data_IF_323980548805
#
_entry.id   IF_323980548805
#
_cell.length_a   1.000
_cell.length_b   1.000
_cell.length_c   1.000
_cell.angle_alpha   90.00
_cell.angle_beta   90.00
_cell.angle_gamma   90.00
#
_symmetry.space_group_name_H-M   'P 1'
#
loop_
_entity.id
_entity.type
_entity.pdbx_description
1 polymer ?
#
# COMPACT_ATOMS: atom_id res chain seq x y z
N UNK A 1 -11.12 -59.27 21.35
CA UNK A 1 -11.07 -59.33 23.67
C UNK A 1 -12.88 -58.75 23.87
N UNK A 2 -13.17 -59.15 25.35
CA UNK A 2 -14.38 -59.81 25.46
C UNK A 2 -14.90 -58.47 26.27
N UNK A 3 -16.31 -58.89 26.44
CA UNK A 3 -17.40 -57.74 27.15
C UNK A 3 -17.38 -57.46 28.09
N UNK A 4 -17.13 -56.83 28.72
CA UNK A 4 -18.31 -56.11 30.51
C UNK A 4 -18.31 -57.10 31.86
N UNK A 5 -18.89 -57.05 32.77
CA UNK A 5 -19.33 -55.48 33.50
C UNK A 5 -19.36 -55.70 34.83
N UNK A 6 -19.38 -55.16 36.01
CA UNK A 6 -19.81 -55.44 37.30
C UNK A 6 -18.73 -54.84 38.62
N UNK A 7 -18.62 -54.35 39.87
CA UNK A 7 -20.25 -54.67 40.67
C UNK A 7 -20.48 -53.88 41.34
N UNK A 8 -21.30 -52.87 41.94
CA UNK A 8 -21.73 -52.43 43.32
C UNK A 8 -20.95 -52.51 44.20
N UNK A 9 -20.72 -51.92 45.45
CA UNK A 9 -20.31 -52.57 46.88
C UNK A 9 -20.66 -50.71 47.67
N UNK A 10 -22.19 -51.48 48.42
CA UNK A 10 -22.78 -50.74 49.56
C UNK A 10 -21.82 -50.85 50.67
N UNK A 11 -21.64 -49.42 51.21
CA UNK A 11 -21.63 -49.46 52.59
C UNK A 11 -22.55 -48.55 53.50
N UNK A 12 -23.44 -48.72 54.24
CA UNK A 12 -24.08 -47.90 55.32
C UNK A 12 -23.50 -47.88 56.03
N UNK A 13 -23.45 -46.48 56.10
CA UNK A 13 -23.32 -45.87 57.48
C UNK A 13 -24.72 -44.61 58.12
N UNK A 14 -25.83 -45.65 58.40
CA UNK A 14 -26.70 -44.64 59.13
C UNK A 14 -26.13 -43.73 60.09
N UNK A 15 -26.12 -42.58 60.41
CA UNK A 15 -26.35 -42.20 61.60
C UNK A 15 -26.98 -40.68 61.27
N UNK A 16 -28.54 -41.03 62.49
CA UNK A 16 -29.06 -39.69 62.53
C UNK A 16 -29.33 -38.39 62.08
N UNK A 17 -30.09 -38.48 61.26
CA UNK A 17 -31.23 -36.85 61.49
C UNK A 17 -30.68 -35.88 62.51
N UNK A 18 -30.77 -35.06 62.69
CA UNK A 18 -31.82 -34.08 62.87
C UNK A 18 -32.05 -32.77 62.51
N UNK A 19 -33.62 -33.08 61.56
CA UNK A 19 -34.03 -32.05 61.12
C UNK A 19 -33.54 -30.68 61.74
N UNK A 20 -33.16 -29.66 61.87
CA UNK A 20 -33.28 -28.12 61.82
C UNK A 20 -33.29 -27.22 60.75
N UNK A 21 -34.39 -27.02 60.57
CA UNK A 21 -35.15 -25.66 60.08
C UNK A 21 -33.58 -24.42 59.86
N UNK A 22 -33.50 -24.51 58.37
CA UNK A 22 -32.69 -23.24 57.75
C UNK A 22 -33.01 -23.24 56.44
N UNK A 23 -34.41 -22.96 56.53
CA UNK A 23 -34.98 -22.48 55.10
C UNK A 23 -35.97 -21.27 55.73
N UNK A 24 -35.29 -20.16 55.10
CA UNK A 24 -35.95 -18.93 54.55
C UNK A 24 -35.31 -17.38 55.07
N UNK A 25 -34.27 -17.58 54.58
CA UNK A 25 -33.16 -16.59 54.36
C UNK A 25 -32.05 -16.33 53.23
N UNK A 26 -32.61 -16.79 52.12
CA UNK A 26 -31.23 -16.70 51.20
C UNK A 26 -32.30 -16.20 49.60
N UNK A 27 -33.25 -15.68 49.83
CA UNK A 27 -33.43 -15.21 47.97
C UNK A 27 -33.87 -14.46 47.25
N UNK A 28 -32.52 -13.31 47.57
CA UNK A 28 -32.34 -13.01 46.11
C UNK A 28 -30.68 -13.02 45.30
N UNK A 29 -30.06 -13.94 45.90
CA UNK A 29 -28.53 -13.73 45.51
C UNK A 29 -28.64 -15.20 44.21
N UNK A 30 -29.62 -15.79 44.26
CA UNK A 30 -29.35 -17.06 43.06
C UNK A 30 -29.64 -16.39 41.72
N UNK A 31 -30.97 -15.75 42.09
CA UNK A 31 -31.29 -14.80 40.65
C UNK A 31 -31.06 -13.98 40.22
N UNK A 32 -29.69 -12.94 40.81
CA UNK A 32 -28.45 -12.29 40.90
C UNK A 32 -27.52 -13.18 39.88
N UNK A 33 -26.48 -14.48 40.39
CA UNK A 33 -26.25 -15.53 39.43
C UNK A 33 -26.86 -15.95 38.50
N UNK A 34 -27.94 -16.52 38.53
CA UNK A 34 -28.37 -16.55 37.18
C UNK A 34 -28.69 -15.64 35.82
N UNK A 35 -29.21 -14.79 36.16
CA UNK A 35 -28.67 -13.32 35.00
C UNK A 35 -27.11 -13.05 35.25
N UNK A 36 -26.49 -13.34 35.73
CA UNK A 36 -25.08 -13.08 35.56
C UNK A 36 -24.55 -14.26 34.67
N UNK A 37 -25.14 -15.44 34.81
CA UNK A 37 -24.61 -16.67 34.16
C UNK A 37 -24.91 -16.78 32.16
N UNK A 38 -26.53 -16.28 32.50
CA UNK A 38 -27.36 -15.60 31.15
C UNK A 38 -26.40 -14.97 30.02
N UNK A 39 -25.63 -13.34 30.98
CA UNK A 39 -25.27 -12.66 30.22
C UNK A 39 -24.16 -12.82 29.71
N UNK A 40 -22.85 -13.93 30.77
CA UNK A 40 -21.85 -14.33 30.31
C UNK A 40 -22.02 -15.09 29.21
N UNK A 41 -22.90 -15.94 29.17
CA UNK A 41 -23.45 -16.84 27.99
C UNK A 41 -23.69 -16.44 26.77
N UNK A 42 -24.58 -14.97 26.88
CA UNK A 42 -24.76 -14.36 25.77
C UNK A 42 -23.56 -13.61 25.31
N UNK A 43 -22.82 -12.62 26.17
CA UNK A 43 -21.38 -12.10 25.54
C UNK A 43 -20.61 -13.04 25.02
N UNK A 44 -20.32 -14.39 25.23
CA UNK A 44 -19.23 -15.22 24.97
C UNK A 44 -20.41 -15.63 23.88
N UNK A 45 -21.09 -15.57 23.34
CA UNK A 45 -22.38 -15.77 21.86
C UNK A 45 -21.57 -15.05 21.10
N UNK A 46 -22.27 -13.65 21.47
CA UNK A 46 -21.71 -12.66 20.65
C UNK A 46 -20.17 -12.46 20.48
N UNK A 47 -19.02 -12.73 21.03
CA UNK A 47 -17.54 -12.73 20.84
C UNK A 47 -17.44 -13.82 19.60
N UNK A 48 -17.73 -14.83 19.70
CA UNK A 48 -17.83 -16.12 19.17
C UNK A 48 -17.83 -15.47 17.39
N UNK A 49 -19.38 -15.07 17.38
CA UNK A 49 -20.04 -14.71 16.67
C UNK A 49 -19.27 -13.46 15.93
N UNK A 50 -18.85 -12.58 16.79
CA UNK A 50 -17.75 -11.45 15.87
C UNK A 50 -16.61 -11.62 15.10
N UNK A 51 -16.04 -12.92 15.75
CA UNK A 51 -14.99 -13.42 15.76
C UNK A 51 -15.31 -14.84 14.07
N UNK A 52 -16.35 -15.15 14.24
CA UNK A 52 -16.60 -15.82 12.96
C UNK A 52 -16.97 -15.24 11.46
N UNK A 53 -17.74 -13.51 12.29
CA UNK A 53 -17.99 -12.81 11.00
C UNK A 53 -16.81 -12.20 10.33
N UNK A 54 -16.20 -11.46 11.22
CA UNK A 54 -14.98 -11.39 11.06
C UNK A 54 -13.70 -12.12 10.42
N UNK A 55 -13.54 -13.20 10.89
CA UNK A 55 -12.84 -14.13 9.30
C UNK A 55 -13.48 -14.77 8.16
N UNK A 56 -14.48 -14.65 8.44
CA UNK A 56 -15.68 -14.54 7.18
C UNK A 56 -15.58 -13.51 6.04
N UNK A 57 -15.70 -12.19 6.78
CA UNK A 57 -15.25 -11.40 5.93
C UNK A 57 -13.81 -11.05 5.60
N UNK A 58 -12.83 -11.12 6.40
CA UNK A 58 -11.68 -11.55 6.01
C UNK A 58 -11.53 -12.26 4.13
N UNK A 59 -11.94 -13.25 4.62
CA UNK A 59 -12.00 -14.28 3.64
C UNK A 59 -12.43 -14.12 2.32
N UNK A 60 -13.56 -13.39 2.22
CA UNK A 60 -14.55 -12.64 1.45
C UNK A 60 -13.68 -11.35 1.10
N UNK A 61 -12.82 -10.57 1.70
CA UNK A 61 -11.93 -9.43 1.35
C UNK A 61 -10.56 -10.24 0.11
N UNK A 62 -10.29 -11.67 0.63
CA UNK A 62 -8.89 -12.18 -0.07
C UNK A 62 -9.96 -12.79 -1.45
N UNK A 63 -10.71 -13.12 -1.35
CA UNK A 63 -11.53 -13.84 -2.83
C UNK A 63 -12.22 -12.42 -3.41
N UNK A 64 -12.42 -11.35 -2.98
CA UNK A 64 -12.58 -10.14 -3.82
C UNK A 64 -11.10 -9.67 -4.27
N UNK A 65 -10.30 -9.61 -3.62
CA UNK A 65 -8.69 -9.18 -3.86
C UNK A 65 -8.64 -10.10 -5.56
N UNK A 66 -8.41 -11.61 -4.80
CA UNK A 66 -7.77 -12.59 -6.13
C UNK A 66 -8.82 -12.48 -7.17
N UNK A 67 -9.91 -12.28 -7.08
CA UNK A 67 -10.73 -12.27 -8.38
C UNK A 67 -10.21 -10.94 -8.78
N UNK A 68 -10.25 -9.82 -8.29
CA UNK A 68 -9.70 -8.68 -8.84
C UNK A 68 -8.35 -8.32 -9.47
N UNK A 69 -7.48 -9.33 -8.65
CA UNK A 69 -6.43 -9.20 -9.64
C UNK A 69 -6.34 -10.31 -10.45
N UNK A 70 -7.08 -11.82 -10.79
CA UNK A 70 -7.37 -12.23 -11.90
C UNK A 70 -8.10 -11.53 -13.08
N UNK A 71 -8.85 -10.66 -12.88
CA UNK A 71 -9.25 -9.63 -14.04
C UNK A 71 -8.81 -8.44 -14.04
N UNK A 72 -7.96 -8.29 -13.27
CA UNK A 72 -6.61 -7.18 -13.96
C UNK A 72 -5.63 -7.86 -14.41
N UNK A 73 -5.55 -9.49 -14.16
CA UNK A 73 -4.40 -10.04 -15.13
C UNK A 73 -4.62 -10.32 -16.06
N UNK A 74 -5.96 -10.80 -16.66
CA UNK A 74 -6.50 -11.11 -17.96
C UNK A 74 -6.66 -9.80 -18.53
N UNK A 75 -6.94 -8.76 -18.13
CA UNK A 75 -6.82 -7.46 -18.89
C UNK A 75 -5.69 -7.28 -19.57
N UNK A 76 -4.51 -7.44 -18.45
CA UNK A 76 -3.20 -6.94 -18.99
C UNK A 76 -2.82 -7.76 -20.17
N UNK A 77 -3.01 -8.99 -19.71
CA UNK A 77 -2.78 -10.07 -20.91
C UNK A 77 -3.66 -9.93 -22.17
N UNK A 78 -4.57 -9.65 -22.30
CA UNK A 78 -5.47 -9.26 -23.86
C UNK A 78 -4.89 -7.77 -24.26
N UNK A 79 -4.53 -6.76 -23.37
CA UNK A 79 -3.98 -5.73 -23.82
C UNK A 79 -2.63 -5.99 -24.51
N UNK A 80 -1.86 -6.97 -24.12
CA UNK A 80 -0.71 -6.93 -24.26
C UNK A 80 -0.40 -8.00 -25.83
N UNK A 81 -1.67 -8.42 -26.17
CA UNK A 81 -2.09 -9.29 -27.56
C UNK A 81 -2.37 -8.12 -28.15
N UNK A 82 -3.38 -7.39 -27.64
CA UNK A 82 -3.87 -6.44 -28.80
C UNK A 82 -2.60 -5.34 -28.65
N UNK A 83 -1.55 -5.03 -28.12
CA UNK A 83 -0.23 -4.21 -28.57
C UNK A 83 0.57 -4.77 -29.29
N UNK A 84 0.94 -6.16 -29.22
CA UNK A 84 1.66 -7.18 -30.25
C UNK A 84 1.04 -7.22 -31.87
N UNK A 85 -0.45 -7.20 -31.59
CA UNK A 85 -1.50 -7.29 -32.84
C UNK A 85 -1.05 -5.79 -33.68
N UNK A 86 -1.66 -4.55 -33.15
CA UNK A 86 -1.08 -3.01 -33.54
C UNK A 86 0.64 -3.12 -33.74
N UNK A 87 1.09 -3.51 -33.19
CA UNK A 87 2.53 -3.33 -33.61
C UNK A 87 3.03 -4.38 -35.42
N UNK A 88 2.35 -5.55 -35.30
CA UNK A 88 2.37 -6.31 -36.19
C UNK A 88 2.08 -5.59 -37.53
N UNK A 89 0.60 -5.22 -37.40
CA UNK A 89 0.22 -4.65 -38.86
C UNK A 89 0.43 -3.13 -38.49
N UNK A 90 0.88 -2.54 -38.18
CA UNK A 90 2.48 -1.36 -38.03
C UNK A 90 3.78 -1.86 -38.73
N UNK A 91 4.35 -2.64 -38.46
CA UNK A 91 5.61 -3.69 -39.01
C UNK A 91 5.15 -3.66 -40.39
N UNK A 92 3.74 -4.28 -40.45
CA UNK A 92 3.13 -4.32 -42.41
C UNK A 92 3.24 -3.16 -42.76
N UNK A 93 2.57 -2.32 -42.43
CA UNK A 93 2.69 -0.86 -43.57
C UNK A 93 3.75 -0.33 -43.23
N UNK A 94 4.71 -0.19 -42.53
CA UNK A 94 6.04 0.62 -42.51
C UNK A 94 6.86 -0.42 -43.87
N UNK A 95 6.99 -1.84 -43.73
CA UNK A 95 7.25 -2.41 -44.67
C UNK A 95 6.55 -2.73 -46.01
N UNK A 96 5.38 -2.27 -46.44
CA UNK A 96 4.76 -1.64 -47.37
C UNK A 96 5.02 -0.31 -48.14
N UNK A 97 4.88 0.44 -47.44
CA UNK A 97 5.25 1.70 -47.18
C UNK A 97 6.64 1.76 -47.58
N UNK A 98 7.68 1.60 -47.66
CA UNK A 98 9.20 1.62 -47.75
C UNK A 98 9.24 0.13 -49.12
N UNK A 99 8.67 -0.14 -49.43
CA UNK A 99 8.68 -0.78 -50.68
C UNK A 99 8.16 -0.08 -51.93
N UNK A 100 6.70 0.61 -51.65
CA UNK A 100 6.17 2.06 -52.53
C UNK A 100 7.35 2.80 -52.71
N UNK A 101 7.80 3.32 -51.49
CA UNK A 101 9.20 4.49 -51.44
C UNK A 101 10.21 4.07 -52.37
N UNK A 102 10.63 2.64 -52.50
CA UNK A 102 11.58 1.94 -53.20
C UNK A 102 10.95 2.08 -55.18
N UNK A 103 9.24 1.67 -55.47
CA UNK A 103 8.93 2.05 -56.64
C UNK A 103 9.17 3.33 -57.02
N UNK A 104 9.01 3.89 -56.47
CA UNK A 104 9.04 6.12 -56.72
C UNK A 104 10.10 6.00 -57.49
N UNK A 105 10.68 6.25 -58.37
CA UNK A 105 11.33 7.44 -58.86
C UNK A 105 11.60 8.70 -58.61
N UNK A 106 11.68 9.04 -57.64
CA UNK A 106 11.65 10.39 -57.21
C UNK A 106 12.37 11.00 -55.96
N UNK A 107 13.10 12.06 -56.35
CA UNK A 107 14.48 12.25 -55.22
C UNK A 107 14.10 12.94 -54.17
N UNK A 108 13.47 12.45 -53.38
CA UNK A 108 12.52 12.96 -52.07
C UNK A 108 13.79 12.83 -50.63
N UNK A 109 14.40 14.25 -50.72
CA UNK A 109 15.52 14.18 -49.67
C UNK A 109 15.52 13.73 -48.32
N UNK A 110 16.44 12.75 -48.06
CA UNK A 110 16.85 12.12 -47.29
C UNK A 110 16.24 12.67 -45.83
N UNK A 111 16.38 13.85 -45.70
CA UNK A 111 15.86 14.95 -43.96
C UNK A 111 14.20 14.60 -44.46
N UNK A 112 13.62 14.71 -45.31
CA UNK A 112 11.92 14.63 -45.23
C UNK A 112 11.28 12.90 -44.59
N UNK A 113 12.35 11.88 -44.97
CA UNK A 113 12.09 10.66 -44.40
C UNK A 113 12.40 10.27 -43.28
N UNK A 114 13.54 10.92 -42.83
CA UNK A 114 14.15 10.70 -41.40
C UNK A 114 12.70 11.55 -40.42
N UNK A 115 12.46 13.08 -40.71
CA UNK A 115 11.27 13.24 -40.30
C UNK A 115 10.17 12.42 -39.77
N UNK A 116 9.88 11.82 -40.90
CA UNK A 116 8.61 11.00 -40.54
C UNK A 116 9.07 9.86 -40.00
N UNK A 117 9.98 8.93 -40.16
CA UNK A 117 10.62 7.63 -39.40
C UNK A 117 10.61 8.03 -37.86
N UNK A 118 11.61 9.36 -37.49
CA UNK A 118 10.75 9.94 -36.51
C UNK A 118 9.71 10.36 -35.41
N UNK A 119 8.72 9.91 -36.19
CA UNK A 119 7.28 10.36 -35.96
C UNK A 119 6.75 9.15 -35.53
N UNK A 120 7.14 7.94 -36.00
CA UNK A 120 6.84 6.75 -35.93
C UNK A 120 7.63 5.64 -35.03
N UNK A 121 8.39 6.31 -34.60
CA UNK A 121 9.51 5.55 -33.67
C UNK A 121 8.53 5.13 -32.47
N UNK A 122 8.29 3.12 -31.83
CA UNK A 122 7.48 2.95 -30.92
C UNK A 122 8.92 3.32 -29.80
N UNK A 123 8.21 4.14 -28.75
CA UNK A 123 9.55 4.22 -27.93
C UNK A 123 8.75 2.76 -26.98
N UNK A 124 10.14 1.96 -26.96
CA UNK A 124 9.94 1.28 -25.85
C UNK A 124 10.67 1.30 -24.66
N UNK A 125 10.19 2.48 -23.77
CA UNK A 125 10.70 2.59 -22.77
C UNK A 125 10.82 1.34 -22.15
N UNK A 126 11.71 0.47 -21.19
CA UNK A 126 11.75 -0.32 -20.08
C UNK A 126 11.01 -0.47 -19.32
N UNK A 127 9.90 -1.59 -18.73
CA UNK A 127 9.17 -1.27 -17.38
C UNK A 127 10.16 -0.98 -16.40
N UNK A 128 10.62 0.57 -16.40
CA UNK A 128 10.90 1.36 -14.62
C UNK A 128 9.80 1.90 -14.54
N UNK A 129 8.78 1.22 -13.70
CA UNK A 129 8.48 1.62 -12.19
C UNK A 129 6.84 0.89 -12.21
N UNK A 130 7.09 -0.31 -11.56
CA UNK A 130 5.66 -0.68 -10.90
C UNK A 130 5.31 0.16 -10.01
N UNK A 131 4.29 0.53 -9.94
CA UNK A 131 3.38 1.00 -8.90
C UNK A 131 3.15 3.06 -8.78
N UNK A 132 2.68 3.66 -9.57
CA UNK A 132 1.70 4.40 -8.64
C UNK A 132 0.45 4.71 -9.13
N UNK A 133 -0.27 3.77 -8.45
CA UNK A 133 -2.21 3.95 -8.98
C UNK A 133 -2.44 4.83 -8.09
N UNK A 134 -3.14 5.79 -8.68
CA UNK A 134 -4.00 6.97 -8.00
C UNK A 134 -4.41 8.26 -8.72
N UNK A 135 -4.96 8.43 -8.81
CA UNK A 135 -5.11 10.03 -9.55
C UNK A 135 -4.65 10.82 -8.36
N UNK A 136 -3.28 11.84 -9.12
CA UNK A 136 -2.69 12.12 -8.28
C UNK A 136 -3.37 13.25 -8.38
N UNK A 137 -4.39 13.75 -7.27
CA UNK A 137 -4.72 15.03 -6.97
C UNK A 137 -3.48 15.00 -6.16
N UNK A 138 -2.47 16.38 -6.14
CA UNK A 138 -1.07 16.70 -5.72
C UNK A 138 -1.99 16.89 -4.22
N UNK A 139 -1.61 16.31 -3.30
CA UNK A 139 -1.55 16.55 -1.94
C UNK A 139 -0.67 17.52 -1.96
N UNK A 140 -1.14 19.10 -1.82
CA UNK A 140 -0.39 19.73 -1.44
C UNK A 140 0.48 19.39 0.14
N UNK A 141 1.10 18.91 0.32
CA UNK A 141 2.28 18.75 1.11
C UNK A 141 2.21 17.75 2.87
N UNK A 142 2.18 16.84 2.63
CA UNK A 142 1.86 15.79 3.66
C UNK A 142 3.23 16.46 4.78
N UNK A 143 2.90 17.55 5.57
CA UNK A 143 3.77 18.08 6.67
C UNK A 143 3.41 16.69 7.90
N UNK A 144 4.30 15.68 7.95
CA UNK A 144 4.33 14.61 9.47
C UNK A 144 5.47 16.08 10.21
N UNK A 145 5.18 16.07 10.99
CA UNK A 145 5.82 16.95 12.47
C UNK A 145 7.11 15.63 12.70
N UNK A 146 7.93 15.68 12.90
CA UNK A 146 9.26 14.90 13.40
C UNK A 146 8.87 15.03 15.07
N UNK A 147 9.57 14.04 15.28
CA UNK A 147 9.63 13.86 16.91
C UNK A 147 10.65 15.52 17.68
N UNK A 148 11.46 15.90 16.59
CA UNK A 148 12.13 17.56 17.28
C UNK A 148 10.82 18.56 16.80
N UNK A 149 9.36 18.36 16.41
CA UNK A 149 8.52 19.47 15.75
C UNK A 149 8.49 19.99 15.05
N UNK A 150 9.88 19.71 14.46
CA UNK A 150 10.13 19.91 12.60
C UNK A 150 9.09 19.59 11.11
N UNK A 151 9.23 20.42 10.48
CA UNK A 151 8.22 19.80 9.44
C UNK A 151 9.31 18.87 8.73
N UNK A 152 8.90 17.60 7.98
CA UNK A 152 9.80 16.83 6.97
C UNK A 152 9.11 17.04 5.70
N UNK A 153 9.77 17.70 4.85
CA UNK A 153 9.22 17.62 3.89
C UNK A 153 9.49 16.10 2.76
N UNK A 154 8.72 15.76 1.65
CA UNK A 154 8.96 15.01 1.12
C UNK A 154 10.10 15.66 -0.01
N UNK A 155 10.53 14.62 -1.35
CA UNK A 155 11.36 14.89 -2.10
C UNK A 155 11.04 15.89 -2.93
N UNK A 156 9.71 16.46 -3.25
CA UNK A 156 8.77 17.22 -4.38
C UNK A 156 9.00 18.92 -3.32
N UNK A 157 8.67 18.94 -2.41
CA UNK A 157 8.85 19.60 -1.56
C UNK A 157 9.91 20.47 -0.95
N UNK A 158 10.77 19.36 -0.98
CA UNK A 158 12.18 19.89 -0.97
C UNK A 158 12.65 20.64 -1.89
N UNK A 159 12.46 20.33 -2.89
CA UNK A 159 13.12 20.50 -4.63
C UNK A 159 12.20 21.80 -4.52
N UNK A 160 11.12 22.32 -4.03
CA UNK A 160 9.89 23.38 -4.53
C UNK A 160 10.28 24.52 -3.32
N UNK A 161 11.42 24.04 -2.21
CA UNK A 161 11.52 24.96 -1.32
C UNK A 161 13.21 25.73 -1.95
N UNK A 162 14.05 24.40 -2.28
CA UNK A 162 15.07 25.16 -2.69
C UNK A 162 15.00 26.00 -3.66
N UNK A 163 14.12 26.01 -4.72
CA UNK A 163 13.51 26.93 -5.97
C UNK A 163 13.38 28.04 -5.73
N UNK A 164 12.83 27.89 -4.33
CA UNK A 164 11.46 29.28 -3.60
C UNK A 164 12.40 30.30 -3.09
N UNK A 165 13.40 29.70 -2.82
CA UNK A 165 14.67 30.09 -2.02
C UNK A 165 15.76 31.61 -2.75
N UNK A 166 15.75 32.79 -1.94
CA UNK A 166 16.58 33.92 -2.58
C UNK A 166 18.15 33.63 -3.05
N UNK A 167 18.97 32.44 -2.75
CA UNK A 167 19.68 32.23 -2.72
C UNK A 167 19.96 31.40 -4.34
N UNK A 168 18.86 30.57 -4.82
CA UNK A 168 19.09 30.08 -5.55
C UNK A 168 18.61 31.37 -6.70
N UNK A 169 17.89 31.62 -6.53
CA UNK A 169 17.17 32.89 -7.96
C UNK A 169 18.06 33.50 -7.92
N UNK A 170 19.20 34.02 -6.93
CA UNK A 170 20.35 34.84 -7.15
C UNK A 170 21.52 33.65 -7.73
N UNK A 171 21.04 32.70 -8.35
CA UNK A 171 22.43 31.70 -8.93
C UNK A 171 23.55 31.69 -8.01
N UNK A 172 23.72 31.94 -6.91
CA UNK A 172 24.51 31.48 -5.53
C UNK A 172 24.44 30.34 -5.20
N UNK A 173 23.79 29.27 -5.42
CA UNK A 173 24.00 27.92 -4.45
C UNK A 173 24.06 26.91 -5.29
N UNK A 174 24.94 26.53 -4.63
CA UNK A 174 25.39 25.22 -5.60
C UNK A 174 24.50 23.87 -4.91
N UNK A 175 24.24 23.37 -6.31
CA UNK A 175 23.05 22.32 -6.55
C UNK A 175 23.64 21.01 -5.63
N UNK A 176 24.62 20.54 -6.20
CA UNK A 176 25.52 19.39 -5.79
C UNK A 176 26.34 19.40 -4.25
N UNK A 177 26.53 20.73 -4.12
CA UNK A 177 26.78 20.80 -2.75
C UNK A 177 25.03 20.43 -1.89
N UNK A 178 24.50 21.07 -2.31
CA UNK A 178 23.57 21.06 -1.32
C UNK A 178 22.83 19.63 -1.16
N UNK A 179 23.07 18.65 -2.96
CA UNK A 179 22.41 17.27 -3.01
C UNK A 179 23.69 16.84 -1.43
N UNK A 180 24.83 16.86 -1.93
CA UNK A 180 25.75 16.13 -1.03
C UNK A 180 25.04 15.94 1.00
N UNK A 181 24.95 17.33 1.64
CA UNK A 181 24.40 17.39 2.16
C UNK A 181 23.35 16.99 2.59
N UNK A 182 22.59 16.98 1.96
CA UNK A 182 20.84 16.16 2.29
C UNK A 182 21.06 15.03 2.58
N UNK A 183 21.94 13.96 1.27
CA UNK A 183 21.81 12.67 1.42
C UNK A 183 22.24 12.12 2.98
N UNK A 184 22.91 12.66 3.52
CA UNK A 184 23.26 12.09 4.56
C UNK A 184 22.28 12.37 6.09
N UNK A 185 21.11 12.76 5.81
CA UNK A 185 19.80 13.68 6.91
C UNK A 185 18.86 13.37 5.69
N UNK A 186 18.54 12.00 4.50
CA UNK A 186 17.43 11.32 4.43
C UNK A 186 16.66 10.24 5.85
N UNK A 187 15.62 10.61 5.97
CA UNK A 187 14.55 9.79 6.74
C UNK A 187 13.69 9.22 5.84
N UNK A 188 13.57 7.64 6.19
CA UNK A 188 12.81 7.21 5.45
C UNK A 188 11.66 7.04 6.25
N UNK A 189 10.53 7.99 6.07
CA UNK A 189 9.21 7.87 6.38
C UNK A 189 8.53 6.62 5.58
N UNK A 190 7.69 5.66 5.99
CA UNK A 190 6.99 4.79 5.31
C UNK A 190 6.47 4.99 3.58
N UNK A 191 6.37 6.25 3.11
CA UNK A 191 5.98 6.73 1.84
C UNK A 191 7.03 7.15 1.13
N UNK A 192 8.47 7.35 1.56
CA UNK A 192 9.39 7.52 0.54
C UNK A 192 10.67 8.06 1.53
N UNK A 193 11.56 9.04 1.18
CA UNK A 193 12.81 9.87 2.09
C UNK A 193 12.00 11.42 2.12
N UNK A 194 11.92 11.87 3.04
CA UNK A 194 11.86 13.02 3.59
C UNK A 194 12.80 13.61 4.42
N UNK A 195 12.79 15.03 4.59
CA UNK A 195 14.11 15.90 4.91
C UNK A 195 13.50 16.99 5.91
N UNK A 196 13.73 16.60 6.80
CA UNK A 196 13.83 18.15 7.71
C UNK A 196 13.56 19.11 7.45
N UNK A 197 12.90 20.95 7.40
CA UNK A 197 12.83 21.76 6.86
C UNK A 197 14.11 22.27 7.30
N UNK A 198 14.28 22.61 8.17
CA UNK A 198 15.82 23.24 9.36
C UNK A 198 16.81 22.69 8.21
N UNK A 199 17.24 21.52 8.12
CA UNK A 199 18.40 20.88 7.85
C UNK A 199 18.32 21.11 5.74
N UNK A 200 17.38 21.55 5.39
CA UNK A 200 17.24 21.61 3.75
C UNK A 200 17.66 23.50 4.12
N UNK A 201 17.21 24.29 4.50
CA UNK A 201 17.38 25.60 4.53
C UNK A 201 19.09 25.88 5.40
N UNK A 202 19.92 24.65 6.06
CA UNK A 202 20.70 24.99 6.60
C UNK A 202 21.70 24.85 5.64
N UNK A 203 21.48 23.41 4.74
CA UNK A 203 22.34 23.00 3.41
C UNK A 203 22.49 24.08 2.16
N UNK A 204 21.27 25.24 2.31
CA UNK A 204 21.23 25.95 1.40
C UNK A 204 22.50 27.06 1.76
N UNK A 205 22.01 27.50 2.85
CA UNK A 205 23.02 28.88 3.02
C UNK A 205 24.34 28.38 3.33
N UNK A 206 25.04 27.07 3.65
CA UNK A 206 25.95 26.60 3.97
C UNK A 206 26.93 26.22 2.25
N UNK A 207 25.81 25.75 1.48
CA UNK A 207 25.97 25.80 -0.28
C UNK A 207 26.27 27.40 -1.03
N UNK A 208 26.36 28.18 -0.33
CA UNK A 208 27.01 29.23 -0.86
C UNK A 208 28.04 28.99 -1.73
N UNK A 209 28.12 29.55 -3.38
CA UNK A 209 29.35 29.55 -3.78
C UNK A 209 29.99 30.92 -3.02
N UNK A 210 30.77 30.95 -2.22
CA UNK A 210 31.84 31.37 -2.44
C UNK A 210 32.92 31.62 -3.39
N UNK A 211 32.72 32.35 -4.37
CA UNK A 211 33.54 33.11 -5.32
C UNK A 211 35.13 33.70 -4.65
N UNK A 212 35.76 32.98 -3.92
CA UNK A 212 37.49 33.78 -3.66
C UNK A 212 37.82 33.86 -4.62
#
# INVERSE_FOLDING_TARGET
>A
MRATPRKDGEESTQNSAPVNSIQAQNEPSTAGEDKRKMQRRAAQKAYRERQEQHSLHLMQKIGNLEEANRVLGANNEQLGLEIARLAAENNVLATFNSHIASTTDGPVSDAELAAAILLQAPQLTPPSDLMTSGPIDHPAHRITESETGEKLLDKAATWDMIQSHRLFKAGLVDIDGVRQRLEGFAQCTGQGIAFEEGRIRSAIEESVICDL
#
